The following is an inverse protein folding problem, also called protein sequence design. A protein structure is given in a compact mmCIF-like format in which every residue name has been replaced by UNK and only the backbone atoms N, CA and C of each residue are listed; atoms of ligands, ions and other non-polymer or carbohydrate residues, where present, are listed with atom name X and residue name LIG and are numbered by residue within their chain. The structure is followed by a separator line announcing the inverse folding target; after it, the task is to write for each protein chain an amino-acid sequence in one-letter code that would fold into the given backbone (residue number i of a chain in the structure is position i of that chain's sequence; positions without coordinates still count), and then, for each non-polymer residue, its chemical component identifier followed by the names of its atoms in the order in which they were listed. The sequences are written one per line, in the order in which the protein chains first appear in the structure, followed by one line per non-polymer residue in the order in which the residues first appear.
data_IF_137563987284
#
_entry.id   IF_137563987284
#
_cell.length_a   1.000
_cell.length_b   1.000
_cell.length_c   1.000
_cell.angle_alpha   90.00
_cell.angle_beta   90.00
_cell.angle_gamma   90.00
#
_symmetry.space_group_name_H-M   'P 1'
#
loop_
_entity.id
_entity.type
_entity.pdbx_description
1 polymer ?
#
# COMPACT_ATOMS: atom_id res chain seq x y z
N UNK A 1 -15.59 -3.23 -8.95
CA UNK A 1 -16.10 -2.80 -7.91
C UNK A 1 -17.44 -2.37 -8.34
N UNK A 2 -18.57 -3.00 -7.58
CA UNK A 2 -19.95 -2.54 -7.99
C UNK A 2 -20.29 -1.59 -6.73
N UNK A 3 -20.86 -0.21 -7.04
CA UNK A 3 -21.16 0.33 -6.50
C UNK A 3 -22.95 0.60 -6.41
N UNK A 4 -23.40 0.60 -5.46
CA UNK A 4 -24.42 0.72 -4.87
C UNK A 4 -25.41 2.21 -5.78
N UNK A 5 -26.40 2.55 -5.76
CA UNK A 5 -27.12 3.30 -6.19
C UNK A 5 -27.24 4.39 -5.42
N UNK A 6 -25.87 5.64 -5.66
CA UNK A 6 -26.26 6.85 -4.31
C UNK A 6 -27.60 7.87 -5.31
N UNK A 7 -28.09 7.91 -4.56
CA UNK A 7 -28.74 8.88 -3.79
C UNK A 7 -28.68 10.51 -3.59
N UNK A 8 -29.03 11.63 -3.99
CA UNK A 8 -28.33 13.18 -3.54
C UNK A 8 -29.03 12.95 -2.38
N UNK A 9 -28.14 14.05 -1.28
CA UNK A 9 -28.22 13.90 0.21
C UNK A 9 -29.76 14.52 0.68
N UNK A 10 -30.01 15.55 -0.44
CA UNK A 10 -31.34 16.12 -0.28
C UNK A 10 -32.39 15.59 -0.32
N UNK A 11 -32.62 14.25 -1.04
CA UNK A 11 -33.94 13.59 -1.11
C UNK A 11 -34.67 12.86 -0.02
N UNK A 12 -35.83 12.84 -0.27
CA UNK A 12 -36.73 12.29 1.02
C UNK A 12 -36.55 11.19 1.40
N UNK A 13 -36.08 11.00 2.78
CA UNK A 13 -35.38 9.69 3.32
C UNK A 13 -36.28 9.15 4.86
N UNK A 14 -36.75 8.08 4.77
CA UNK A 14 -37.28 7.52 5.92
C UNK A 14 -36.60 6.30 6.42
N UNK A 15 -36.14 5.86 7.63
CA UNK A 15 -35.91 4.54 7.48
C UNK A 15 -36.74 3.81 8.91
N UNK A 16 -37.68 3.38 7.60
CA UNK A 16 -38.93 2.35 8.43
C UNK A 16 -38.92 0.71 8.53
N UNK A 17 -37.77 0.07 7.93
CA UNK A 17 -37.42 -1.37 7.85
C UNK A 17 -36.05 -1.35 8.01
N UNK A 18 -35.27 -2.61 8.59
CA UNK A 18 -34.34 -2.92 8.55
C UNK A 18 -32.77 -2.93 7.12
N UNK A 19 -34.44 -3.29 6.16
CA UNK A 19 -33.21 -3.09 5.36
C UNK A 19 -33.08 -1.76 4.68
N UNK A 20 -34.20 -0.52 4.93
CA UNK A 20 -33.86 0.82 4.73
C UNK A 20 -32.20 1.13 5.42
N UNK A 21 -32.18 1.12 6.64
CA UNK A 21 -30.89 0.88 7.72
C UNK A 21 -30.23 0.41 6.50
N UNK A 22 -29.87 -0.75 6.20
CA UNK A 22 -28.74 -1.59 5.57
C UNK A 22 -28.24 -0.41 4.43
N UNK A 23 -29.30 -0.07 3.57
CA UNK A 23 -29.25 0.61 2.46
C UNK A 23 -28.55 1.96 2.49
N UNK A 24 -29.14 2.45 3.69
CA UNK A 24 -28.63 3.98 4.14
C UNK A 24 -26.97 3.48 4.48
N UNK A 25 -26.36 2.46 5.63
CA UNK A 25 -25.28 2.45 5.79
C UNK A 25 -24.45 1.93 4.23
N UNK A 26 -24.88 1.05 3.64
CA UNK A 26 -24.24 1.03 2.24
C UNK A 26 -23.65 1.98 0.81
N UNK A 27 -24.93 2.89 1.41
CA UNK A 27 -24.68 4.42 0.29
C UNK A 27 -23.49 5.21 1.21
N UNK A 28 -23.56 5.04 2.86
CA UNK A 28 -22.45 5.97 3.14
C UNK A 28 -21.32 5.26 3.07
N UNK A 29 -20.83 3.96 3.33
CA UNK A 29 -20.05 3.34 3.05
C UNK A 29 -19.10 3.09 1.45
N UNK A 30 -20.49 2.92 0.49
CA UNK A 30 -20.03 3.71 -0.76
C UNK A 30 -19.64 5.45 -1.29
N UNK A 31 -20.37 6.07 -0.67
CA UNK A 31 -19.86 7.59 -0.58
C UNK A 31 -18.66 7.74 -0.03
N UNK A 32 -18.09 7.23 0.73
CA UNK A 32 -16.16 7.39 1.41
C UNK A 32 -15.82 6.64 0.34
N UNK A 33 -16.09 5.54 -0.47
CA UNK A 33 -14.99 5.20 -1.81
C UNK A 33 -15.15 5.98 -2.68
N UNK A 34 -16.22 7.06 -3.03
CA UNK A 34 -16.71 7.94 -4.17
C UNK A 34 -15.75 8.80 -3.79
N UNK A 35 -15.55 9.33 -2.45
CA UNK A 35 -14.73 10.64 -2.18
C UNK A 35 -12.96 10.21 -2.01
N UNK A 36 -13.18 9.28 -1.85
CA UNK A 36 -11.91 8.48 -1.80
C UNK A 36 -11.48 8.25 -3.58
N UNK A 37 -11.95 8.05 -4.54
CA UNK A 37 -11.59 8.14 -5.60
C UNK A 37 -11.35 9.58 -6.32
N UNK A 38 -12.68 10.33 -6.04
CA UNK A 38 -12.30 11.41 -6.51
C UNK A 38 -11.26 12.37 -5.40
N UNK A 39 -10.22 12.08 -4.66
CA UNK A 39 -9.18 12.23 -3.95
C UNK A 39 -7.78 11.83 -4.95
N UNK A 40 -7.95 10.88 -5.56
CA UNK A 40 -7.45 10.60 -6.80
C UNK A 40 -6.50 9.26 -5.27
N UNK A 41 -6.73 8.21 -5.10
CA UNK A 41 -6.41 7.70 -4.33
C UNK A 41 -6.69 6.02 -4.96
N UNK A 42 -5.72 5.30 -5.19
CA UNK A 42 -5.81 4.12 -5.75
C UNK A 42 -6.83 2.68 -5.22
N UNK A 43 -7.57 2.12 -6.48
CA UNK A 43 -8.63 1.13 -6.35
C UNK A 43 -8.02 0.25 -5.24
N UNK A 44 -6.64 -0.65 -4.86
CA UNK A 44 -6.23 -1.54 -3.84
C UNK A 44 -6.03 -0.81 -2.65
N UNK A 45 -6.07 0.70 -2.24
CA UNK A 45 -6.27 1.62 -1.03
C UNK A 45 -7.75 1.37 -0.48
N UNK A 46 -8.46 2.03 -1.93
CA UNK A 46 -10.02 1.97 -1.16
C UNK A 46 -10.73 0.63 -0.56
N UNK A 47 -10.24 -0.43 -1.56
CA UNK A 47 -10.69 -1.76 -1.51
C UNK A 47 -10.15 -2.17 0.18
N UNK A 48 -9.11 -1.94 0.56
CA UNK A 48 -8.61 -2.18 2.09
C UNK A 48 -9.16 -1.33 2.94
N UNK A 49 -9.16 0.08 2.43
CA UNK A 49 -10.37 0.72 3.83
C UNK A 49 -11.92 0.27 3.91
N UNK A 50 -12.41 0.19 2.43
CA UNK A 50 -13.62 -0.36 2.68
C UNK A 50 -13.83 -1.62 3.13
N UNK A 51 -13.15 -3.03 2.95
CA UNK A 51 -13.08 -3.99 3.70
C UNK A 51 -12.65 -4.30 5.17
N UNK A 52 -12.16 -3.22 5.55
CA UNK A 52 -11.77 -2.96 7.22
C UNK A 52 -13.61 -2.44 7.63
N UNK A 53 -13.93 -1.24 7.04
CA UNK A 53 -15.51 -1.14 7.64
C UNK A 53 -16.17 -1.89 7.37
N UNK A 54 -16.43 -2.95 6.28
CA UNK A 54 -17.60 -3.75 6.05
C UNK A 54 -17.03 -4.78 7.02
N UNK A 55 -16.09 -5.05 7.62
CA UNK A 55 -15.67 -5.92 8.99
C UNK A 55 -15.75 -5.20 9.71
N UNK A 56 -15.87 -4.30 10.33
CA UNK A 56 -16.38 -3.91 11.49
C UNK A 56 -17.83 -3.96 11.68
N UNK A 57 -18.55 -3.06 10.50
CA UNK A 57 -19.86 -3.52 10.51
C UNK A 57 -20.27 -4.76 10.91
N UNK A 58 -20.03 -5.87 10.16
CA UNK A 58 -20.55 -7.04 10.32
C UNK A 58 -20.12 -7.48 12.18
N UNK A 59 -19.24 -7.30 12.48
CA UNK A 59 -18.64 -7.08 13.68
C UNK A 59 -19.56 -6.96 15.23
N UNK A 60 -20.23 -5.39 14.73
CA UNK A 60 -20.87 -4.80 15.49
C UNK A 60 -22.33 -5.21 15.81
N UNK A 61 -22.55 -6.00 14.67
CA UNK A 61 -24.08 -6.25 14.52
C UNK A 61 -25.56 -5.57 14.97
N UNK A 62 -25.28 -4.46 14.80
CA UNK A 62 -25.66 -3.05 14.43
C UNK A 62 -25.35 -1.59 13.90
N UNK A 63 -26.15 -1.14 13.29
CA UNK A 63 -26.05 0.15 12.67
C UNK A 63 -24.23 0.99 12.70
N UNK A 64 -23.76 1.08 11.75
CA UNK A 64 -22.00 1.17 12.39
C UNK A 64 -21.83 3.04 12.53
N UNK A 65 -23.27 3.85 12.75
CA UNK A 65 -23.20 5.42 13.54
C UNK A 65 -23.78 5.41 14.90
N UNK A 66 -24.05 4.12 15.49
CA UNK A 66 -24.59 3.65 16.51
C UNK A 66 -23.59 2.92 17.34
N UNK A 67 -22.37 3.00 16.61
CA UNK A 67 -20.69 2.58 17.68
C UNK A 67 -20.66 3.38 18.62
N UNK A 68 -19.87 2.59 19.37
CA UNK A 68 -18.88 3.76 20.44
C UNK A 68 -17.81 3.30 20.93
N UNK A 69 -16.91 4.00 21.98
CA UNK A 69 -15.71 3.41 22.09
C UNK A 69 -15.40 2.27 22.36
N UNK A 70 -16.41 1.45 23.56
CA UNK A 70 -16.35 -0.01 23.90
C UNK A 70 -16.69 -1.25 23.29
N UNK A 71 -17.33 -0.57 21.57
CA UNK A 71 -17.44 -1.78 20.90
C UNK A 71 -16.34 -1.52 19.79
N UNK A 72 -15.48 -0.65 20.08
CA UNK A 72 -14.22 -0.41 19.15
C UNK A 72 -13.13 -1.63 20.08
N UNK A 73 -13.34 -1.15 21.62
CA UNK A 73 -11.83 -1.87 22.19
C UNK A 73 -12.57 -3.50 21.94
N UNK A 74 -14.05 -3.90 22.03
CA UNK A 74 -14.41 -5.15 21.78
C UNK A 74 -13.75 -5.43 20.53
N UNK A 75 -13.92 -4.84 19.29
CA UNK A 75 -13.86 -5.28 18.55
C UNK A 75 -12.22 -5.63 17.82
N UNK A 76 -11.04 -4.87 18.49
CA UNK A 76 -10.09 -4.44 18.82
C UNK A 76 -9.42 -5.59 19.77
N UNK A 77 -10.34 -6.01 20.51
CA UNK A 77 -9.97 -7.08 21.46
C UNK A 77 -9.66 -8.76 20.43
N UNK A 78 -11.41 -8.56 19.62
CA UNK A 78 -11.59 -9.48 18.74
C UNK A 78 -10.46 -9.66 18.05
N UNK A 79 -10.40 -8.87 17.40
CA UNK A 79 -8.72 -8.74 15.71
C UNK A 79 -7.70 -9.30 16.64
N UNK A 80 -7.05 -9.32 18.00
CA UNK A 80 -5.67 -9.84 18.62
C UNK A 80 -6.15 -11.11 18.88
N UNK A 81 -7.12 -11.35 19.69
CA UNK A 81 -7.32 -12.44 20.54
C UNK A 81 -7.80 -13.51 19.76
N UNK A 82 -9.32 -13.46 18.97
CA UNK A 82 -9.80 -14.66 18.33
C UNK A 82 -9.14 -14.86 17.04
N UNK A 83 -8.81 -13.69 16.29
CA UNK A 83 -8.44 -13.48 15.14
C UNK A 83 -6.61 -13.63 14.45
N UNK A 84 -6.15 -13.71 16.00
CA UNK A 84 -4.38 -13.37 16.08
C UNK A 84 -3.53 -12.68 14.93
N UNK A 85 -4.66 -11.32 14.77
CA UNK A 85 -4.36 -11.09 13.67
C UNK A 85 -2.44 -9.90 14.15
N UNK A 86 -1.72 -9.68 12.82
CA UNK A 86 -0.53 -8.75 13.78
C UNK A 86 -0.89 -7.52 13.27
N UNK A 87 0.21 -6.61 14.48
CA UNK A 87 -0.08 -5.44 15.08
C UNK A 87 -0.39 -4.88 13.98
N UNK A 88 0.62 -4.44 13.19
CA UNK A 88 0.23 -3.86 11.93
C UNK A 88 -1.01 -3.72 11.30
N UNK A 89 -1.70 -4.55 11.03
CA UNK A 89 -2.76 -4.86 10.32
C UNK A 89 -4.25 -4.89 11.48
N UNK A 90 -3.85 -4.83 12.69
CA UNK A 90 -4.90 -4.18 13.59
C UNK A 90 -4.51 -2.54 13.72
N UNK A 91 -3.35 -2.19 13.53
CA UNK A 91 -3.42 -0.25 13.56
C UNK A 91 -3.85 -0.06 11.95
N UNK A 92 -3.70 -0.92 11.01
CA UNK A 92 -4.61 -0.55 9.77
C UNK A 92 -5.92 -0.48 10.13
N UNK A 93 -6.66 -1.78 10.11
CA UNK A 93 -7.91 -1.64 10.48
C UNK A 93 -8.25 -0.48 11.39
N UNK A 94 -8.11 -0.62 12.50
CA UNK A 94 -8.65 0.76 13.12
C UNK A 94 -8.11 2.02 12.84
N UNK A 95 -7.09 2.35 12.08
CA UNK A 95 -7.32 3.50 11.08
C UNK A 95 -7.99 3.99 10.38
N UNK A 96 -8.75 2.74 9.08
CA UNK A 96 -9.68 2.60 8.14
C UNK A 96 -10.87 3.07 9.07
N UNK A 97 -11.01 2.03 10.44
CA UNK A 97 -12.47 2.30 10.49
C UNK A 97 -12.86 4.17 11.15
N UNK A 98 -11.54 4.83 11.55
CA UNK A 98 -11.35 6.17 12.24
C UNK A 98 -11.71 7.07 11.04
N UNK A 99 -11.01 6.95 10.25
CA UNK A 99 -11.25 7.58 8.70
C UNK A 99 -12.58 7.71 7.93
N UNK A 100 -13.25 6.65 8.29
CA UNK A 100 -14.49 6.22 7.98
C UNK A 100 -15.24 7.01 8.65
N UNK A 101 -15.17 7.25 9.98
CA UNK A 101 -15.90 7.57 11.25
C UNK A 101 -15.97 9.66 10.91
N UNK A 102 -14.51 9.66 10.84
CA UNK A 102 -14.40 11.26 10.35
C UNK A 102 -15.28 11.31 9.17
N UNK A 103 -14.99 10.88 7.96
CA UNK A 103 -15.99 10.86 6.50
C UNK A 103 -17.33 10.98 7.09
N UNK A 104 -18.09 10.25 7.90
CA UNK A 104 -19.29 9.81 8.16
C UNK A 104 -20.18 11.27 8.86
N UNK A 105 -19.26 11.73 10.16
CA UNK A 105 -19.14 12.75 10.77
C UNK A 105 -19.45 13.90 10.40
N UNK A 106 -18.52 14.12 9.73
CA UNK A 106 -18.01 15.62 8.64
C UNK A 106 -19.32 16.06 7.67
N UNK A 107 -19.92 14.42 7.03
CA UNK A 107 -20.80 15.01 6.06
C UNK A 107 -22.16 14.23 5.79
N UNK A 108 -22.60 13.49 6.94
CA UNK A 108 -23.94 12.63 7.28
C UNK A 108 -24.68 12.95 8.45
N UNK A 109 -23.48 13.56 9.59
CA UNK A 109 -24.56 13.76 11.35
C UNK A 109 -25.92 14.44 10.81
N UNK A 110 -25.62 15.82 10.11
CA UNK A 110 -26.81 15.73 10.13
C UNK A 110 -28.27 14.70 9.74
N UNK A 111 -27.79 14.18 8.25
CA UNK A 111 -28.75 12.96 8.28
C UNK A 111 -29.32 11.71 8.89
N UNK A 112 -28.10 11.37 9.87
CA UNK A 112 -27.91 10.70 10.76
C UNK A 112 -28.64 11.03 11.63
N UNK A 113 -28.75 12.07 11.93
CA UNK A 113 -29.27 13.08 13.57
C UNK A 113 -31.28 13.03 12.99
N UNK A 114 -31.35 13.21 11.65
CA UNK A 114 -32.64 13.85 11.71
C UNK A 114 -32.91 12.33 11.36
N UNK A 115 -32.86 11.36 11.00
CA UNK A 115 -33.09 10.03 10.65
C UNK A 115 -33.35 9.36 11.33
N UNK A 116 -32.80 9.11 13.04
CA UNK A 116 -32.53 7.99 14.39
C UNK A 116 -32.46 8.60 14.95
N UNK A 117 -32.27 9.95 15.29
CA UNK A 117 -31.91 10.72 17.04
C UNK A 117 -30.65 10.43 17.42
N UNK A 118 -29.63 9.62 16.57
CA UNK A 118 -28.56 9.41 17.47
C UNK A 118 -27.23 10.62 16.49
N UNK A 119 -26.34 11.51 17.70
CA UNK A 119 -25.41 11.98 17.18
C UNK A 119 -24.20 10.99 17.02
N UNK A 120 -23.73 10.58 15.83
CA UNK A 120 -22.71 10.25 15.30
C UNK A 120 -21.42 10.32 16.16
N UNK A 121 -20.68 9.94 16.73
CA UNK A 121 -19.00 10.34 17.36
C UNK A 121 -18.07 9.56 17.10
N UNK A 122 -16.84 9.89 17.06
CA UNK A 122 -15.55 9.19 16.74
C UNK A 122 -15.37 7.98 17.77
N UNK A 123 -15.97 6.36 17.35
CA UNK A 123 -15.18 5.83 18.59
C UNK A 123 -14.04 5.09 18.66
N UNK A 124 -13.12 6.00 17.91
CA UNK A 124 -11.70 6.09 18.47
C UNK A 124 -11.30 6.73 18.39
N UNK A 125 -11.11 6.24 19.65
CA UNK A 125 -10.23 8.01 20.24
C UNK A 125 -8.88 7.44 21.06
N UNK A 126 -8.25 8.26 21.87
CA UNK A 126 -7.09 8.52 22.57
C UNK A 126 -6.63 6.76 23.05
N UNK A 127 -7.57 6.02 23.84
CA UNK A 127 -7.33 5.12 25.18
C UNK A 127 -6.92 3.93 24.22
N UNK A 128 -8.30 4.00 22.81
CA UNK A 128 -8.38 2.51 22.03
C UNK A 128 -7.57 2.66 20.90
N UNK A 129 -6.96 3.99 20.14
CA UNK A 129 -6.34 3.79 19.12
C UNK A 129 -5.32 3.22 19.71
N UNK A 130 -5.06 1.81 18.09
CA UNK A 130 -3.43 1.45 18.29
C UNK A 130 -2.51 2.22 17.98
N UNK A 131 -1.46 1.95 19.13
CA UNK A 131 -0.09 2.81 18.97
C UNK A 131 0.43 2.11 17.53
N UNK A 132 1.73 3.18 16.62
CA UNK A 132 1.91 3.09 15.44
C UNK A 132 3.02 1.57 15.61
N UNK A 133 2.83 1.01 14.95
CA UNK A 133 3.73 -0.51 14.70
C UNK A 133 4.87 -0.45 13.98
N UNK A 134 5.50 1.00 13.66
CA UNK A 134 6.78 1.24 13.11
C UNK A 134 7.37 1.36 14.31
N UNK A 135 8.46 0.14 13.99
CA UNK A 135 9.59 0.12 15.58
C UNK A 135 10.57 0.06 14.26
N UNK A 136 11.57 1.21 14.22
CA UNK A 136 12.90 0.95 13.68
C UNK A 136 14.07 -0.06 14.09
N UNK A 137 13.13 -1.27 13.87
CA UNK A 137 14.41 -2.16 14.20
C UNK A 137 15.60 -1.80 13.21
N UNK A 138 16.64 -1.42 13.92
CA UNK A 138 17.80 -1.08 13.57
C UNK A 138 18.71 -1.76 12.77
N UNK A 139 18.15 -1.92 11.13
CA UNK A 139 19.20 -2.67 10.28
C UNK A 139 20.61 -1.90 10.33
N UNK A 140 21.58 -2.58 10.92
CA UNK A 140 23.04 -2.13 10.88
C UNK A 140 23.61 -2.74 9.53
N UNK A 141 23.94 -1.63 8.68
CA UNK A 141 24.73 -2.40 7.26
C UNK A 141 25.62 -3.02 7.20
N UNK A 142 26.14 -4.35 7.03
CA UNK A 142 27.34 -4.50 6.32
C UNK A 142 28.76 -3.59 6.42
N UNK A 143 29.40 -3.83 6.39
CA UNK A 143 31.14 -2.92 6.01
C UNK A 143 31.06 -2.90 4.50
N UNK A 144 31.92 -2.01 4.23
CA UNK A 144 32.11 -1.72 2.37
C UNK A 144 32.96 -2.53 2.10
N UNK A 145 33.84 -3.33 3.43
CA UNK A 145 34.73 -4.58 2.68
C UNK A 145 34.18 -5.63 2.82
N UNK A 146 33.19 -6.16 3.70
CA UNK A 146 32.16 -7.05 3.85
C UNK A 146 31.28 -7.07 2.28
N UNK A 147 30.76 -5.96 1.90
CA UNK A 147 30.14 -5.63 0.29
C UNK A 147 30.82 -5.73 -0.92
N UNK A 148 32.26 -5.85 -0.50
CA UNK A 148 33.08 -6.25 -1.59
C UNK A 148 33.64 -6.95 -1.74
N UNK A 149 34.18 -8.41 -0.62
CA UNK A 149 33.97 -9.46 -0.32
C UNK A 149 33.27 -10.12 -1.24
N UNK A 150 31.98 -9.65 -0.59
CA UNK A 150 31.06 -10.72 -0.83
C UNK A 150 30.81 -10.99 -2.82
N UNK A 151 30.48 -9.58 -3.37
CA UNK A 151 30.23 -9.20 -4.90
C UNK A 151 31.53 -9.49 -5.63
N UNK A 152 32.90 -9.32 -5.31
CA UNK A 152 34.06 -9.60 -6.11
C UNK A 152 34.15 -11.34 -5.92
N UNK A 153 33.63 -12.03 -4.79
CA UNK A 153 33.97 -13.39 -5.15
C UNK A 153 32.41 -13.88 -5.89
N UNK A 154 31.71 -13.24 -5.34
CA UNK A 154 30.16 -13.59 -6.68
C UNK A 154 30.51 -13.29 -8.21
N UNK A 155 31.54 -12.68 -8.02
CA UNK A 155 31.55 -12.01 -9.90
C UNK A 155 32.44 -13.12 -10.25
N UNK A 156 33.41 -13.50 -9.52
CA UNK A 156 34.42 -14.44 -9.95
C UNK A 156 33.84 -15.79 -9.96
N UNK A 157 33.22 -16.07 -9.32
CA UNK A 157 32.38 -17.57 -9.84
C UNK A 157 31.32 -17.42 -10.37
N UNK A 158 30.68 -16.42 -11.09
CA UNK A 158 29.55 -16.61 -12.59
C UNK A 158 29.71 -17.39 -12.84
N UNK A 159 31.16 -17.32 -13.90
CA UNK A 159 31.31 -18.19 -15.56
C UNK A 159 31.15 -19.38 -15.34
N UNK A 160 31.47 -20.12 -13.45
CA UNK A 160 31.36 -21.50 -13.24
C UNK A 160 29.83 -22.09 -12.70
N UNK A 161 28.96 -20.91 -12.83
CA UNK A 161 27.56 -21.61 -12.88
C UNK A 161 27.00 -22.33 -13.30
N UNK A 162 26.33 -23.39 -13.04
CA UNK A 162 25.71 -24.66 -13.77
C UNK A 162 24.64 -23.67 -14.80
N UNK A 163 23.94 -22.95 -14.25
CA UNK A 163 23.10 -21.74 -14.91
C UNK A 163 23.38 -20.05 -14.81
N UNK A 164 24.80 -20.10 -16.00
CA UNK A 164 24.81 -18.61 -15.84
C UNK A 164 24.23 -17.46 -16.12
N UNK A 165 23.13 -17.83 -17.22
CA UNK A 165 22.39 -16.53 -17.15
C UNK A 165 21.43 -16.38 -15.84
N UNK A 166 20.46 -17.39 -15.47
CA UNK A 166 20.16 -17.03 -13.84
C UNK A 166 20.84 -16.97 -12.99
N UNK A 167 22.18 -16.70 -12.95
CA UNK A 167 22.88 -16.26 -11.89
C UNK A 167 23.43 -14.83 -12.12
N UNK A 168 23.26 -14.86 -13.38
CA UNK A 168 23.81 -13.36 -13.96
C UNK A 168 22.68 -12.16 -13.68
N UNK A 169 21.88 -12.31 -13.68
CA UNK A 169 20.53 -11.86 -13.24
C UNK A 169 20.33 -11.77 -12.18
N UNK A 170 20.69 -12.41 -11.24
CA UNK A 170 20.41 -12.67 -9.37
C UNK A 170 21.59 -11.69 -9.17
N UNK A 171 22.65 -11.57 -9.79
CA UNK A 171 23.72 -10.97 -9.70
C UNK A 171 23.74 -9.24 -9.98
N UNK A 172 23.30 -9.14 -11.21
CA UNK A 172 22.78 -7.91 -11.47
C UNK A 172 21.69 -7.46 -10.51
N UNK A 173 20.55 -7.73 -10.86
CA UNK A 173 19.83 -6.97 -9.43
C UNK A 173 20.04 -7.11 -8.05
N UNK A 174 20.99 -7.91 -7.50
CA UNK A 174 21.88 -7.96 -6.43
C UNK A 174 22.63 -6.58 -6.28
N UNK A 175 23.50 -6.62 -7.26
CA UNK A 175 24.18 -5.30 -7.58
C UNK A 175 23.53 -3.85 -8.12
N UNK A 176 22.64 -3.85 -8.86
CA UNK A 176 21.76 -2.81 -8.57
C UNK A 176 21.48 -2.53 -6.95
N UNK A 177 20.69 -3.20 -6.57
CA UNK A 177 20.27 -2.64 -4.98
C UNK A 177 21.42 -2.14 -3.99
N UNK A 178 22.21 -2.81 -3.80
CA UNK A 178 23.30 -2.33 -3.14
C UNK A 178 23.82 -0.95 -3.68
N UNK A 179 23.65 -0.59 -5.16
CA UNK A 179 24.49 0.80 -5.68
C UNK A 179 22.97 2.24 -5.62
N UNK A 180 22.10 1.86 -5.73
CA UNK A 180 20.90 2.76 -6.10
C UNK A 180 19.89 2.15 -4.96
N UNK A 181 19.62 1.33 -4.30
CA UNK A 181 18.77 1.52 -3.25
C UNK A 181 17.39 1.51 -3.92
N UNK A 182 16.72 0.58 -4.99
CA UNK A 182 15.78 0.27 -5.24
C UNK A 182 15.22 -0.73 -4.88
N UNK A 183 13.76 -0.59 -4.68
CA UNK A 183 12.79 -1.67 -4.09
C UNK A 183 12.72 -2.46 -4.76
N UNK A 184 12.19 -4.13 -4.17
CA UNK A 184 11.92 -5.54 -4.97
C UNK A 184 11.23 -4.73 -6.16
N UNK A 185 9.78 -4.27 -5.94
CA UNK A 185 8.85 -3.82 -6.58
C UNK A 185 9.11 -2.78 -8.25
N UNK A 186 10.12 -1.76 -7.77
CA UNK A 186 10.77 -0.72 -8.30
C UNK A 186 11.59 -1.61 -9.81
N UNK A 187 12.40 -2.79 -9.25
CA UNK A 187 13.57 -3.57 -9.93
C UNK A 187 12.45 -4.30 -10.75
N UNK A 188 11.45 -4.87 -10.38
CA UNK A 188 10.13 -5.55 -11.17
C UNK A 188 9.76 -5.26 -12.11
N UNK A 189 9.69 -3.88 -12.01
CA UNK A 189 8.81 -2.58 -13.21
C UNK A 189 9.90 -2.09 -13.89
N UNK A 190 10.68 -2.57 -14.04
CA UNK A 190 12.38 -1.84 -15.09
C UNK A 190 11.98 -2.42 -16.06
N UNK A 191 12.06 -1.15 -17.17
CA UNK A 191 12.44 -1.57 -18.49
C UNK A 191 13.68 -1.04 -19.02
N UNK A 192 13.91 -1.81 -20.42
CA UNK A 192 15.06 -1.24 -21.05
C UNK A 192 15.33 -0.06 -21.30
N UNK A 193 14.01 0.46 -21.48
CA UNK A 193 14.02 2.03 -22.00
C UNK A 193 14.08 2.80 -20.49
N UNK A 194 13.78 2.57 -19.37
CA UNK A 194 13.89 3.15 -18.04
C UNK A 194 15.77 3.59 -17.98
N UNK A 195 16.51 3.02 -18.90
CA UNK A 195 18.07 3.25 -18.84
C UNK A 195 18.15 4.38 -19.54
N UNK A 196 18.77 5.52 -19.06
CA UNK A 196 18.84 6.91 -19.80
C UNK A 196 20.46 7.09 -19.75
N UNK A 197 21.66 6.82 -20.34
CA UNK A 197 22.89 6.81 -20.70
C UNK A 197 22.91 7.76 -21.42
N UNK A 198 21.68 9.09 -21.86
CA UNK A 198 22.00 10.44 -22.11
C UNK A 198 21.99 11.50 -21.46
N UNK A 199 21.57 10.93 -19.93
CA UNK A 199 21.60 11.69 -18.63
C UNK A 199 23.00 11.69 -17.72
N UNK A 200 23.44 12.82 -18.48
CA UNK A 200 25.12 13.07 -16.99
C UNK A 200 26.11 11.54 -17.94
N UNK A 201 26.88 11.57 -17.83
CA UNK A 201 28.26 11.12 -17.37
C UNK A 201 27.84 10.21 -16.98
N UNK A 202 27.79 9.20 -15.88
CA UNK A 202 27.06 8.13 -16.11
C UNK A 202 25.45 7.43 -15.87
N UNK A 203 24.94 8.37 -16.97
CA UNK A 203 23.55 8.38 -17.17
C UNK A 203 22.69 8.17 -15.96
N UNK A 204 21.27 7.67 -16.16
CA UNK A 204 20.65 7.80 -15.09
C UNK A 204 19.19 6.85 -15.37
N UNK A 205 18.74 5.89 -14.26
CA UNK A 205 17.58 4.82 -14.31
C UNK A 205 16.71 5.60 -14.08
N UNK A 206 15.78 5.86 -14.86
CA UNK A 206 14.11 6.08 -14.27
C UNK A 206 13.12 5.20 -13.85
N UNK A 207 12.70 5.61 -12.40
CA UNK A 207 12.46 4.50 -11.89
C UNK A 207 10.85 4.85 -11.66
N UNK A 208 10.29 4.61 -13.09
CA UNK A 208 8.39 5.17 -13.09
C UNK A 208 7.56 4.44 -11.94
N UNK A 209 8.03 3.62 -11.38
CA UNK A 209 6.80 2.65 -10.18
C UNK A 209 7.61 2.74 -8.77
N UNK A 210 8.07 3.87 -8.55
CA UNK A 210 8.46 4.21 -7.23
C UNK A 210 7.67 4.06 -5.82
N UNK A 211 7.64 4.26 -5.15
CA UNK A 211 7.33 3.47 -3.48
C UNK A 211 6.18 5.41 -3.57
N UNK A 212 4.46 4.85 -3.67
CA UNK A 212 3.47 5.70 -3.77
C UNK A 212 3.81 6.05 -1.94
N UNK A 213 2.84 6.83 -1.59
CA UNK A 213 2.62 7.54 -0.42
C UNK A 213 1.07 7.31 0.36
N UNK A 214 0.15 6.83 1.33
CA UNK A 214 -1.24 6.91 1.84
C UNK A 214 -2.24 6.43 0.60
N UNK A 215 -2.18 5.30 -0.12
CA UNK A 215 -2.82 4.97 -1.62
C UNK A 215 -2.52 6.26 -2.76
N UNK A 216 -1.97 6.99 -2.76
CA UNK A 216 -1.79 8.11 -3.69
C UNK A 216 -0.41 6.88 -4.69
N UNK A 217 -0.91 6.62 -6.32
CA UNK A 217 -0.14 5.65 -6.88
C UNK A 217 1.90 5.85 -6.99
N UNK A 218 2.06 5.33 -7.83
CA UNK A 218 3.86 5.47 -8.24
C UNK A 218 3.84 6.58 -8.29
N UNK A 219 5.36 7.11 -7.43
CA UNK A 219 6.35 8.15 -7.37
C UNK A 219 7.41 7.97 -8.08
N UNK A 220 7.62 8.69 -9.57
CA UNK A 220 8.64 8.50 -10.32
C UNK A 220 9.81 9.56 -9.58
N UNK A 221 10.81 8.50 -9.83
CA UNK A 221 12.22 9.49 -9.36
C UNK A 221 13.31 8.91 -10.53
N UNK A 222 13.81 9.57 -10.52
CA UNK A 222 15.73 9.12 -11.35
C UNK A 222 16.71 9.00 -10.49
N UNK A 223 17.26 8.02 -10.62
CA UNK A 223 18.05 7.46 -10.10
C UNK A 223 19.82 7.77 -10.47
N UNK A 224 21.01 8.34 -10.20
CA UNK A 224 21.93 8.71 -10.88
C UNK A 224 22.87 6.85 -11.34
N UNK A 225 23.18 7.17 -12.26
CA UNK A 225 24.22 5.86 -12.87
C UNK A 225 25.76 5.76 -11.99
N UNK A 226 25.64 6.54 -11.00
CA UNK A 226 26.80 6.71 -10.64
C UNK A 226 27.33 5.47 -9.31
N UNK A 227 28.81 5.13 -8.76
CA UNK A 227 28.67 3.82 -8.39
C UNK A 227 29.10 2.66 -9.20
N UNK A 228 29.56 3.13 -10.69
CA UNK A 228 29.66 1.60 -11.26
C UNK A 228 28.52 1.23 -11.72
N UNK A 229 27.32 1.84 -11.59
CA UNK A 229 26.03 1.02 -12.07
C UNK A 229 26.00 1.62 -14.00
N UNK A 230 26.59 2.58 -14.10
CA UNK A 230 27.26 2.32 -15.70
C UNK A 230 27.53 1.23 -16.33
N UNK A 231 28.41 0.82 -16.01
CA UNK A 231 29.31 -0.03 -16.30
C UNK A 231 28.64 -1.52 -16.01
N UNK A 232 27.95 -1.71 -14.57
CA UNK A 232 27.12 -2.68 -14.85
C UNK A 232 26.03 -3.13 -15.66
N UNK A 233 24.94 -1.99 -16.24
CA UNK A 233 23.98 -2.15 -16.71
C UNK A 233 24.31 -2.35 -18.00
N UNK A 234 25.99 -1.31 -18.38
CA UNK A 234 26.60 -1.81 -19.58
C UNK A 234 26.98 -3.30 -19.89
N UNK A 235 27.22 -3.99 -19.41
CA UNK A 235 28.01 -5.40 -19.16
C UNK A 235 26.57 -6.39 -18.86
N UNK A 236 25.36 -5.77 -18.79
CA UNK A 236 23.85 -6.67 -18.76
C UNK A 236 23.39 -6.55 -20.12
N UNK A 237 23.49 -5.35 -20.68
CA UNK A 237 22.89 -5.43 -22.06
C UNK A 237 23.53 -5.44 -23.14
N UNK A 238 24.65 -5.36 -22.94
CA UNK A 238 25.74 -6.00 -24.02
C UNK A 238 26.20 -7.17 -24.27
N UNK A 239 26.56 -7.99 -22.76
CA UNK A 239 27.10 -9.24 -22.78
C UNK A 239 25.94 -10.41 -22.35
N UNK A 240 25.07 -9.89 -21.71
CA UNK A 240 24.47 -11.29 -20.94
C UNK A 240 22.79 -11.03 -21.73
N UNK A 241 22.13 -9.66 -21.67
CA UNK A 241 20.37 -9.51 -21.87
C UNK A 241 20.52 -9.85 -23.11
N UNK A 242 21.19 -10.14 -24.21
CA UNK A 242 20.75 -10.49 -25.24
C UNK A 242 20.73 -12.52 -25.54
N UNK A 243 21.21 -13.05 -24.65
CA UNK A 243 21.29 -14.15 -24.31
C UNK A 243 19.75 -15.13 -24.11
N UNK A 244 19.19 -13.92 -22.91
CA UNK A 244 18.15 -14.84 -22.85
C UNK A 244 16.99 -14.76 -24.28
N UNK A 245 16.19 -15.49 -24.53
CA UNK A 245 15.70 -16.08 -25.93
C UNK A 245 14.11 -14.76 -25.31
N UNK A 246 13.55 -15.07 -27.14
CA UNK A 246 12.62 -14.16 -27.59
C UNK A 246 11.04 -14.43 -26.84
N UNK A 247 11.52 -14.79 -25.60
CA UNK A 247 9.85 -14.82 -24.71
C UNK A 247 9.73 -13.69 -24.34
N UNK A 248 9.51 -12.32 -24.59
CA UNK A 248 9.56 -11.31 -23.20
C UNK A 248 9.20 -10.10 -24.21
N UNK A 249 7.60 -9.75 -25.29
CA UNK A 249 6.82 -8.99 -25.38
C UNK A 249 6.69 -8.47 -24.57
#
# INVERSE_FOLDING_TARGET
MTLAVVRSIDSPRRLASAADVEVFEQEIVDQHALAMVGAGLTDGYIDSERSAVIEFARFLGQPIWAADGADVDRYLTWLRRDRALSRSTVEGKAGSVARFFDFMVARYQGDIHALTGIVAAQPVDEFNRPASTWTQAVRVPPTDEEIDHLFASWADTLVDQRKYLTAARDFMAASLWRRVGLRLNESRMLDLRDWRPDLGDHGKLHVRFGKGSRGRGPKPRLVPGINGVDGLINWWLTDVRHQFGDDWN
#
